data_IF_170557339074
#
_entry.id   IF_170557339074
#
_cell.length_a   1.000
_cell.length_b   1.000
_cell.length_c   1.000
_cell.angle_alpha   90.00
_cell.angle_beta   90.00
_cell.angle_gamma   90.00
#
_symmetry.space_group_name_H-M   'P 1'
#
loop_
_entity.id
_entity.type
_entity.pdbx_description
1 polymer ?
#
# COMPACT_ATOMS: atom_id res chain seq x y z
N UNK A 1 45.83 -8.47 -8.03
CA UNK A 1 44.43 -8.79 -7.00
C UNK A 1 44.74 -10.15 -6.83
N UNK A 2 43.94 -10.50 -5.40
CA UNK A 2 44.02 -12.05 -5.17
C UNK A 2 42.64 -12.89 -5.82
N UNK A 3 42.70 -14.13 -5.85
CA UNK A 3 41.61 -14.61 -6.38
C UNK A 3 40.38 -14.38 -5.28
N UNK A 4 40.38 -14.25 -4.04
CA UNK A 4 39.75 -14.06 -3.17
C UNK A 4 38.81 -12.86 -3.14
N UNK A 5 40.09 -11.93 -3.68
CA UNK A 5 39.33 -10.13 -3.99
C UNK A 5 38.90 -9.87 -5.04
N UNK A 6 38.75 -10.76 -6.33
CA UNK A 6 38.15 -10.77 -7.16
C UNK A 6 36.95 -11.39 -7.32
N UNK A 7 36.52 -12.58 -6.35
CA UNK A 7 35.25 -13.18 -5.97
C UNK A 7 33.90 -12.25 -5.37
N UNK A 8 35.13 -11.61 -4.23
CA UNK A 8 34.78 -10.46 -3.30
C UNK A 8 33.91 -9.04 -3.82
N UNK A 9 34.86 -8.68 -5.12
CA UNK A 9 34.36 -7.43 -6.25
C UNK A 9 33.46 -8.11 -7.35
N UNK A 10 32.98 -9.39 -7.29
CA UNK A 10 32.41 -9.97 -8.12
C UNK A 10 30.77 -9.98 -7.78
N UNK A 11 31.19 -10.30 -6.48
CA UNK A 11 29.88 -10.46 -5.70
C UNK A 11 29.49 -9.25 -5.64
N UNK A 12 30.01 -8.04 -4.87
CA UNK A 12 29.73 -6.74 -4.63
C UNK A 12 29.12 -6.37 -5.88
N UNK A 13 29.34 -6.17 -7.32
CA UNK A 13 28.91 -5.59 -8.62
C UNK A 13 27.75 -6.68 -8.36
N UNK A 14 27.53 -7.99 -8.54
CA UNK A 14 26.28 -8.26 -8.38
C UNK A 14 25.23 -7.77 -7.15
N UNK A 15 25.49 -7.53 -6.10
CA UNK A 15 24.64 -7.26 -5.40
C UNK A 15 24.52 -6.16 -5.61
N UNK A 16 24.95 -5.08 -6.11
CA UNK A 16 24.46 -3.48 -6.84
C UNK A 16 23.46 -3.37 -7.61
N UNK A 17 24.08 -4.36 -8.64
CA UNK A 17 22.93 -4.62 -10.04
C UNK A 17 21.87 -5.06 -9.26
N UNK A 18 22.05 -6.35 -8.81
CA UNK A 18 20.84 -6.59 -8.55
C UNK A 18 19.58 -5.24 -7.03
N UNK A 19 20.24 -4.51 -6.55
CA UNK A 19 19.69 -3.18 -5.82
C UNK A 19 19.17 -2.45 -6.58
N UNK A 20 20.09 -2.39 -8.07
CA UNK A 20 19.52 -0.96 -8.60
C UNK A 20 18.52 -1.19 -9.53
N UNK A 21 18.38 -3.09 -9.66
CA UNK A 21 17.55 -3.40 -10.23
C UNK A 21 15.88 -3.20 -10.12
N UNK A 22 15.92 -3.83 -8.82
CA UNK A 22 15.32 -3.57 -7.70
C UNK A 22 14.76 -1.83 -7.47
N UNK A 23 14.91 -0.67 -7.10
CA UNK A 23 14.83 0.27 -7.15
C UNK A 23 14.67 0.78 -8.60
N UNK A 24 15.24 0.18 -9.85
CA UNK A 24 14.52 0.48 -11.10
C UNK A 24 12.67 -0.21 -10.75
N UNK A 25 12.86 -1.11 -10.76
CA UNK A 25 11.47 -1.70 -10.58
C UNK A 25 10.46 -0.90 -10.04
N UNK A 26 11.05 -0.23 -8.36
CA UNK A 26 10.41 0.67 -7.86
C UNK A 26 9.97 1.93 -7.86
N UNK A 27 10.80 2.48 -8.97
CA UNK A 27 10.42 3.71 -9.84
C UNK A 27 9.63 3.74 -10.78
N UNK A 28 9.93 2.51 -11.56
CA UNK A 28 9.07 2.26 -12.78
C UNK A 28 7.58 2.06 -12.35
N UNK A 29 7.15 1.57 -11.09
CA UNK A 29 5.54 1.40 -10.79
C UNK A 29 5.18 2.83 -10.28
N UNK A 30 5.81 3.54 -9.70
CA UNK A 30 5.39 4.44 -8.63
C UNK A 30 4.38 5.46 -9.52
N UNK A 31 3.44 4.73 -10.49
CA UNK A 31 2.34 5.57 -11.21
C UNK A 31 0.97 5.27 -10.59
N UNK A 32 -0.41 6.21 -10.59
CA UNK A 32 -1.78 5.59 -10.66
C UNK A 32 -1.50 4.07 -12.42
N UNK A 33 -2.13 3.35 -11.66
CA UNK A 33 -2.78 2.36 -12.85
C UNK A 33 -4.20 2.03 -12.69
N UNK A 34 -4.80 3.31 -13.22
CA UNK A 34 -6.33 3.28 -13.39
C UNK A 34 -7.16 2.69 -14.74
N UNK A 35 -7.88 1.62 -14.83
CA UNK A 35 -8.45 1.31 -16.07
C UNK A 35 -10.05 1.47 -16.23
N UNK A 36 -10.53 1.26 -15.12
CA UNK A 36 -12.02 1.04 -14.50
C UNK A 36 -12.19 2.27 -13.12
N UNK A 37 -13.62 2.20 -13.02
CA UNK A 37 -13.79 3.34 -12.42
C UNK A 37 -14.45 2.20 -11.23
N UNK A 38 -13.70 2.20 -10.08
CA UNK A 38 -13.98 1.42 -8.79
C UNK A 38 -15.24 1.46 -7.74
N UNK A 39 -16.01 0.25 -7.96
CA UNK A 39 -16.64 -0.58 -6.73
C UNK A 39 -16.50 0.02 -5.30
N UNK A 40 -15.26 -0.59 -5.14
CA UNK A 40 -14.43 -0.92 -3.81
C UNK A 40 -12.91 -0.02 -3.91
N UNK A 41 -12.94 0.70 -2.96
CA UNK A 41 -11.37 1.23 -2.39
C UNK A 41 -10.99 0.91 -1.44
N UNK A 42 -9.79 0.42 -1.79
CA UNK A 42 -8.86 -0.22 -0.28
C UNK A 42 -7.90 0.86 0.15
N UNK A 43 -7.78 1.25 1.11
CA UNK A 43 -6.82 2.52 1.78
C UNK A 43 -6.06 1.32 2.53
N UNK A 44 -4.81 1.31 1.96
CA UNK A 44 -3.80 0.31 3.00
C UNK A 44 -3.17 1.44 4.27
N UNK A 45 -3.04 0.85 5.34
CA UNK A 45 -2.74 1.61 6.39
C UNK A 45 -1.04 1.72 6.34
N UNK A 46 -0.57 2.63 6.90
CA UNK A 46 0.45 3.34 7.54
C UNK A 46 0.53 3.54 8.89
N UNK A 47 2.65 3.83 9.59
CA UNK A 47 2.37 3.98 10.75
C UNK A 47 1.38 5.76 11.24
N UNK A 48 1.12 5.11 12.56
CA UNK A 48 0.45 6.22 13.61
C UNK A 48 1.29 6.83 14.30
N UNK A 49 1.03 7.99 14.63
CA UNK A 49 1.34 9.25 15.31
C UNK A 49 0.99 9.29 16.74
N UNK A 50 1.38 9.74 17.77
CA UNK A 50 0.64 9.92 18.75
C UNK A 50 -0.81 11.12 19.06
N UNK A 51 -0.27 12.11 17.54
CA UNK A 51 -1.86 12.42 17.67
C UNK A 51 -2.91 12.17 16.09
N UNK A 52 -1.70 11.12 15.84
CA UNK A 52 -2.78 10.64 14.93
C UNK A 52 -2.05 9.76 13.38
N UNK A 53 -2.82 9.75 12.24
CA UNK A 53 -2.21 9.30 10.94
C UNK A 53 -1.24 9.83 10.72
N UNK A 54 -0.06 9.55 10.49
CA UNK A 54 1.33 9.93 9.81
C UNK A 54 1.32 10.90 8.80
N UNK A 55 1.57 11.85 8.17
CA UNK A 55 1.80 12.34 7.11
C UNK A 55 1.87 11.67 5.51
N UNK A 56 2.55 10.65 6.58
CA UNK A 56 2.40 9.66 4.51
C UNK A 56 0.85 9.05 4.44
N UNK A 57 0.59 8.37 5.78
CA UNK A 57 -0.94 7.87 6.09
C UNK A 57 -1.85 9.05 5.33
N UNK A 58 -1.97 10.48 5.92
CA UNK A 58 -2.55 11.59 5.68
C UNK A 58 -2.80 11.59 3.91
N UNK A 59 -1.61 11.47 3.41
CA UNK A 59 -1.10 11.84 2.04
C UNK A 59 -2.79 10.66 0.94
N UNK A 60 -2.03 9.43 1.89
CA UNK A 60 -3.40 7.98 1.07
C UNK A 60 -4.39 8.51 1.30
N UNK A 61 -5.22 9.17 2.56
CA UNK A 61 -6.55 9.30 2.68
C UNK A 61 -6.97 10.31 1.88
N UNK A 62 -6.29 11.38 2.03
CA UNK A 62 -6.67 12.57 1.27
C UNK A 62 -6.95 12.10 -0.42
N UNK A 63 -5.97 11.09 -1.05
CA UNK A 63 -5.70 10.45 -2.39
C UNK A 63 -7.18 9.82 -2.78
N UNK A 64 -7.41 9.40 -1.40
CA UNK A 64 -8.72 8.51 -1.01
C UNK A 64 -10.01 9.23 -1.26
N UNK A 65 -10.02 10.02 -0.47
CA UNK A 65 -11.11 11.06 -0.89
C UNK A 65 -11.02 11.99 -1.44
N UNK A 66 -9.98 12.29 -2.51
CA UNK A 66 -9.91 12.78 -3.82
C UNK A 66 -11.23 11.81 -4.82
N UNK A 67 -10.18 11.06 -5.10
CA UNK A 67 -10.71 9.61 -6.06
C UNK A 67 -12.54 9.45 -5.70
N UNK A 68 -12.82 9.10 -4.48
CA UNK A 68 -14.33 8.92 -4.07
C UNK A 68 -15.57 10.00 -4.16
N UNK A 69 -14.86 11.31 -4.09
CA UNK A 69 -15.71 12.40 -4.12
C UNK A 69 -15.79 12.54 -6.21
N UNK A 70 -15.63 11.92 -7.00
CA UNK A 70 -15.70 11.51 -8.17
C UNK A 70 -16.80 10.22 -8.14
N UNK A 71 -16.34 9.21 -7.55
CA UNK A 71 -17.41 8.03 -7.39
C UNK A 71 -18.47 7.89 -6.05
N UNK A 72 -19.41 8.60 -6.05
CA UNK A 72 -19.89 8.55 -4.89
C UNK A 72 -20.88 7.50 -4.30
N UNK A 73 -20.52 6.31 -5.48
CA UNK A 73 -21.05 4.98 -5.00
C UNK A 73 -19.93 4.19 -4.72
N UNK A 74 -18.85 4.45 -4.62
CA UNK A 74 -17.78 3.09 -4.10
C UNK A 74 -17.66 3.04 -2.77
N UNK A 75 -17.73 1.88 -2.18
CA UNK A 75 -17.06 1.13 -1.14
C UNK A 75 -16.02 1.54 -0.18
N UNK A 76 -15.54 1.69 0.67
CA UNK A 76 -14.02 2.22 1.08
C UNK A 76 -14.02 1.08 2.41
N UNK A 77 -12.91 0.48 2.02
CA UNK A 77 -12.31 -0.21 3.09
C UNK A 77 -10.83 0.31 3.58
N UNK A 78 -10.89 0.56 4.81
CA UNK A 78 -9.55 0.90 5.47
C UNK A 78 -8.92 0.01 6.12
N UNK A 79 -7.55 -0.59 5.77
CA UNK A 79 -7.37 -1.80 6.51
C UNK A 79 -5.93 -1.35 6.81
N UNK A 80 -5.68 -1.68 8.22
CA UNK A 80 -4.53 -2.04 9.36
C UNK A 80 -4.94 -2.43 10.37
N UNK A 81 -3.89 -3.06 11.34
CA UNK A 81 -4.18 -3.30 12.55
C UNK A 81 -3.38 -2.54 13.35
N UNK A 82 -3.53 -2.44 14.58
CA UNK A 82 -3.07 -1.49 15.52
C UNK A 82 -1.32 -2.07 15.83
N UNK A 83 -0.28 -1.36 15.46
CA UNK A 83 1.10 -1.61 16.04
C UNK A 83 1.08 -1.29 16.86
N UNK A 84 2.66 -1.90 18.07
CA UNK A 84 2.78 -2.22 19.41
C UNK A 84 2.87 -0.75 20.12
N UNK A 85 3.19 0.15 18.92
CA UNK A 85 3.46 1.33 20.08
C UNK A 85 2.32 2.73 19.89
N UNK A 86 0.87 1.91 18.90
CA UNK A 86 -0.23 2.61 18.53
C UNK A 86 -1.13 2.96 19.56
N UNK A 87 -2.18 4.11 19.68
CA UNK A 87 -2.75 3.98 20.60
C UNK A 87 -4.32 3.64 20.45
N UNK A 88 -4.64 3.08 18.70
CA UNK A 88 -5.55 2.67 18.39
C UNK A 88 -5.47 1.25 17.25
N UNK A 89 -5.79 1.12 16.24
CA UNK A 89 -5.43 0.48 14.83
C UNK A 89 -5.68 1.24 14.03
N UNK A 90 -4.85 1.26 12.65
CA UNK A 90 -4.45 2.16 11.52
C UNK A 90 -5.91 2.34 10.77
N UNK A 91 -6.58 1.30 11.16
CA UNK A 91 -7.87 1.15 10.38
C UNK A 91 -9.27 2.39 11.06
N UNK A 92 -9.43 2.31 12.34
CA UNK A 92 -9.96 2.98 13.42
C UNK A 92 -9.19 4.57 13.12
N UNK A 93 -8.58 4.78 13.31
CA UNK A 93 -7.93 6.17 12.92
C UNK A 93 -7.95 6.93 11.69
N UNK A 94 -7.68 5.94 10.68
CA UNK A 94 -8.41 6.11 8.80
C UNK A 94 -9.99 6.36 8.98
N UNK A 95 -10.70 5.86 9.04
CA UNK A 95 -12.05 5.63 9.87
C UNK A 95 -12.32 7.50 10.12
N UNK A 96 -11.99 7.52 11.13
CA UNK A 96 -12.00 8.82 12.00
C UNK A 96 -11.52 10.08 10.86
N UNK A 97 -10.38 9.55 10.66
CA UNK A 97 -9.93 10.83 9.67
C UNK A 97 -10.93 11.38 8.63
N UNK A 98 -11.72 9.90 7.81
CA UNK A 98 -12.57 10.63 6.57
C UNK A 98 -14.26 10.70 7.49
N UNK A 99 -14.51 10.55 8.33
CA UNK A 99 -15.47 10.66 8.94
C UNK A 99 -14.88 12.31 9.49
N UNK A 100 -14.31 12.52 9.74
CA UNK A 100 -14.73 13.96 10.12
C UNK A 100 -14.51 15.11 8.84
N UNK A 101 -14.11 14.15 7.46
CA UNK A 101 -13.69 15.18 6.50
C UNK A 101 -15.19 14.86 5.21
N UNK A 102 -16.45 14.50 5.61
CA UNK A 102 -17.75 13.87 5.25
C UNK A 102 -17.79 12.75 4.60
N UNK A 103 -16.84 11.77 4.91
CA UNK A 103 -17.28 11.44 4.27
C UNK A 103 -18.95 9.91 4.38
N UNK A 104 -19.74 9.93 4.33
CA UNK A 104 -20.19 8.54 5.04
C UNK A 104 -20.20 7.36 5.73
N UNK A 105 -20.51 7.67 6.95
CA UNK A 105 -19.90 6.08 7.88
C UNK A 105 -20.55 4.71 7.08
N UNK A 106 -21.62 4.81 6.38
CA UNK A 106 -22.31 3.62 5.76
C UNK A 106 -21.11 3.21 4.66
N UNK A 107 -20.21 4.16 4.30
CA UNK A 107 -19.41 3.72 3.26
C UNK A 107 -18.16 3.00 3.31
N UNK A 108 -17.75 3.25 5.09
CA UNK A 108 -16.58 2.63 5.62
C UNK A 108 -16.56 1.60 6.49
N UNK A 109 -15.77 0.83 5.93
CA UNK A 109 -16.01 -0.40 6.37
C UNK A 109 -14.51 -0.31 7.18
N UNK A 110 -13.95 -1.03 8.50
CA UNK A 110 -12.88 -1.53 8.91
C UNK A 110 -12.31 -3.28 8.77
N UNK A 111 -11.17 -2.85 8.44
CA UNK A 111 -10.19 -3.99 8.45
C UNK A 111 -9.16 -4.20 9.77
N UNK A 112 -9.23 -4.47 10.98
CA UNK A 112 -8.23 -3.73 12.14
C UNK A 112 -7.14 -4.81 12.46
N UNK A 113 -7.55 -5.94 11.61
CA UNK A 113 -6.17 -7.06 11.86
C UNK A 113 -5.19 -7.58 11.60
N UNK A 114 -4.99 -6.69 10.15
CA UNK A 114 -3.64 -7.07 9.45
C UNK A 114 -2.12 -6.11 10.08
N UNK A 115 -1.66 -7.58 9.75
CA UNK A 115 0.49 -6.75 11.01
C UNK A 115 1.28 -6.64 9.18
N UNK A 116 0.78 -7.13 8.16
CA UNK A 116 1.12 -6.98 6.96
C UNK A 116 0.71 -6.54 6.17
N UNK A 117 1.07 -6.03 4.24
CA UNK A 117 0.85 -5.88 3.15
C UNK A 117 -0.39 -6.70 2.49
N UNK A 118 0.33 -8.34 2.62
CA UNK A 118 -0.45 -9.24 1.96
C UNK A 118 -1.75 -9.60 3.20
N UNK A 119 -1.68 -9.54 4.59
CA UNK A 119 -2.47 -9.43 5.39
C UNK A 119 -3.71 -8.65 5.28
N UNK A 120 -3.11 -6.95 5.29
CA UNK A 120 -4.00 -6.00 4.36
C UNK A 120 -4.98 -6.85 3.39
N UNK A 121 -4.28 -7.13 2.30
CA UNK A 121 -5.02 -6.82 0.89
C UNK A 121 -6.10 -8.47 1.41
N UNK A 122 -5.73 -9.40 2.01
CA UNK A 122 -6.59 -11.04 2.05
C UNK A 122 -7.51 -10.24 3.21
N UNK A 123 -6.80 -9.87 3.87
CA UNK A 123 -8.09 -9.17 5.44
C UNK A 123 -9.05 -8.56 4.41
N UNK A 124 -8.88 -7.34 3.69
CA UNK A 124 -10.02 -6.64 2.74
C UNK A 124 -10.66 -7.35 1.76
N UNK A 125 -9.83 -8.78 1.04
CA UNK A 125 -11.18 -9.43 0.37
C UNK A 125 -11.95 -10.13 1.10
N UNK A 126 -11.82 -10.39 2.67
CA UNK A 126 -13.05 -11.18 3.28
C UNK A 126 -14.02 -9.92 3.46
N UNK A 127 -13.45 -8.65 3.88
CA UNK A 127 -14.39 -7.82 4.08
C UNK A 127 -15.05 -7.30 2.78
N UNK A 128 -14.76 -7.58 1.59
CA UNK A 128 -15.49 -7.40 0.22
C UNK A 128 -16.52 -8.91 0.06
N UNK A 129 -16.18 -9.73 0.44
CA UNK A 129 -16.86 -11.23 -0.02
C UNK A 129 -18.09 -10.72 1.09
N UNK A 130 -18.31 -10.53 2.29
CA UNK A 130 -19.21 -10.10 3.28
C UNK A 130 -19.89 -9.04 3.40
N UNK A 131 -19.58 -7.82 1.77
CA UNK A 131 -20.44 -6.98 1.45
C UNK A 131 -20.79 -7.66 0.27
N UNK A 132 -20.80 -8.52 -0.37
CA UNK A 132 -21.68 -9.06 -1.45
C UNK A 132 -20.67 -8.83 -2.51
N UNK A 133 -19.33 -8.35 -2.58
CA UNK A 133 -18.18 -8.26 -3.58
C UNK A 133 -17.65 -9.22 -3.94
N UNK A 134 -17.29 -9.39 -4.95
CA UNK A 134 -16.43 -10.40 -5.24
C UNK A 134 -14.72 -9.96 -6.06
N UNK A 135 -13.95 -10.08 -5.17
CA UNK A 135 -12.45 -9.72 -5.01
C UNK A 135 -11.96 -9.88 -6.52
N UNK A 136 -12.26 -10.92 -7.49
CA UNK A 136 -11.61 -11.45 -8.91
C UNK A 136 -12.41 -10.17 -10.17
N UNK A 137 -14.08 -10.32 -9.73
CA UNK A 137 -15.02 -9.68 -10.62
C UNK A 137 -15.26 -8.28 -10.81
N UNK A 138 -15.27 -7.87 -8.88
CA UNK A 138 -15.40 -6.47 -8.72
C UNK A 138 -14.45 -5.53 -9.37
N UNK A 139 -14.67 -4.13 -9.37
CA UNK A 139 -13.24 -3.04 -10.09
C UNK A 139 -12.76 -2.49 -9.06
N UNK A 140 -11.30 -2.55 -8.25
CA UNK A 140 -11.02 -2.42 -7.24
C UNK A 140 -10.05 -1.14 -7.16
N UNK A 141 -9.66 -0.24 -6.39
CA UNK A 141 -8.88 0.34 -6.53
C UNK A 141 -7.75 0.65 -4.92
N UNK A 142 -6.78 0.20 -5.01
CA UNK A 142 -6.27 0.34 -3.74
C UNK A 142 -5.47 1.34 -3.90
N UNK A 143 -5.45 2.36 -2.85
CA UNK A 143 -4.51 3.61 -2.80
C UNK A 143 -3.61 2.89 -1.38
N UNK A 144 -2.18 3.28 -2.00
CA UNK A 144 -1.05 3.24 -1.39
C UNK A 144 0.01 4.55 -1.35
N UNK A 145 0.77 4.70 -1.05
CA UNK A 145 2.09 5.56 -1.03
C UNK A 145 2.55 5.20 -2.59
N UNK A 146 3.33 6.17 -3.64
CA UNK A 146 3.76 5.89 -4.77
C UNK A 146 4.74 4.58 -4.91
N UNK A 147 6.02 5.31 -4.08
CA UNK A 147 7.14 4.14 -3.54
C UNK A 147 6.78 2.77 -3.54
N UNK A 148 5.73 2.28 -2.79
CA UNK A 148 4.57 0.92 -2.52
C UNK A 148 3.97 -0.01 -3.39
N UNK A 149 3.54 1.34 -4.85
CA UNK A 149 2.73 0.51 -5.81
C UNK A 149 2.72 -0.99 -6.32
N UNK A 150 4.46 -0.70 -6.71
CA UNK A 150 5.01 -2.01 -7.13
C UNK A 150 4.80 -3.32 -6.71
N UNK A 151 4.89 -3.00 -5.19
CA UNK A 151 4.72 -4.58 -4.29
C UNK A 151 3.17 -4.57 -4.01
N UNK A 152 2.66 -3.53 -3.79
CA UNK A 152 1.13 -4.08 -3.81
C UNK A 152 0.48 -4.68 -5.07
N UNK A 153 0.61 -4.34 -6.43
CA UNK A 153 0.66 -5.02 -7.27
C UNK A 153 1.10 -6.32 -7.92
N UNK A 154 2.21 -6.63 -6.91
CA UNK A 154 2.52 -7.78 -6.96
C UNK A 154 1.96 -8.54 -6.10
N UNK A 155 1.52 -8.38 -4.57
CA UNK A 155 1.08 -9.07 -3.85
C UNK A 155 -0.73 -9.49 -4.18
N UNK A 156 -1.27 -7.96 -4.75
CA UNK A 156 -3.02 -8.53 -5.61
C UNK A 156 -2.72 -9.40 -6.68
N UNK A 157 -1.50 -9.38 -7.21
CA UNK A 157 -1.47 -10.79 -8.42
C UNK A 157 -1.47 -11.77 -8.02
N UNK A 158 -0.56 -11.93 -6.75
CA UNK A 158 -0.19 -13.83 -6.12
C UNK A 158 -1.66 -13.59 -5.50
N UNK A 159 -2.60 -12.97 -4.74
CA UNK A 159 -3.92 -12.96 -3.97
C UNK A 159 -4.71 -13.17 -5.03
N UNK A 160 -4.94 -13.40 -6.25
CA UNK A 160 -5.96 -13.32 -7.18
C UNK A 160 -6.90 -12.30 -6.87
N UNK A 161 -5.84 -10.78 -6.18
CA UNK A 161 -7.60 -9.68 -6.42
C UNK A 161 -7.20 -9.00 -7.46
N UNK A 162 -8.00 -8.45 -8.34
CA UNK A 162 -7.86 -7.55 -9.45
C UNK A 162 -8.17 -5.92 -9.25
N UNK A 163 -6.90 -5.63 -9.02
CA UNK A 163 -7.22 -4.33 -8.38
C UNK A 163 -6.43 -2.90 -9.32
N UNK A 164 -7.20 -2.08 -9.42
CA UNK A 164 -5.91 -0.58 -9.89
C UNK A 164 -5.54 -0.30 -8.82
N UNK A 165 -4.51 0.70 -9.04
CA UNK A 165 -3.39 1.17 -7.73
C UNK A 165 -3.49 2.67 -8.21
N UNK A 166 -3.79 3.40 -6.61
CA UNK A 166 -3.59 4.92 -6.82
C UNK A 166 -2.60 5.40 -5.86
N UNK A 167 -1.32 6.11 -6.38
CA UNK A 167 -0.27 6.35 -5.64
C UNK A 167 -0.77 7.69 -4.95
N UNK A 168 -0.63 7.68 -3.42
CA UNK A 168 -0.14 9.13 -3.06
C UNK A 168 1.20 9.01 -2.40
N UNK A 169 1.82 10.65 -3.40
CA UNK A 169 3.27 11.21 -3.02
C UNK A 169 3.49 11.11 -1.96
N UNK A 170 5.00 11.02 -1.34
CA UNK A 170 5.37 11.01 0.18
C UNK A 170 5.17 12.85 0.67
N UNK A 171 5.36 13.06 1.78
CA UNK A 171 5.40 14.57 2.37
C UNK A 171 6.23 15.01 1.27
N UNK A 172 7.61 14.65 2.07
CA UNK A 172 8.90 15.57 1.33
C UNK A 172 9.89 14.66 1.29
N UNK A 173 11.25 14.90 0.57
CA UNK A 173 12.23 14.09 -0.09
C UNK A 173 12.84 13.06 0.63
N UNK A 174 13.02 13.90 2.12
CA UNK A 174 13.50 12.69 2.74
C UNK A 174 13.19 12.05 3.39
N UNK A 175 11.86 11.57 3.84
CA UNK A 175 10.82 10.93 3.68
C UNK A 175 10.72 9.79 2.60
N UNK A 176 10.35 10.04 1.42
CA UNK A 176 10.89 9.66 0.19
C UNK A 176 12.02 9.08 -0.19
N UNK A 177 13.10 9.39 0.11
CA UNK A 177 14.87 8.70 0.19
C UNK A 177 14.96 7.48 1.20
N UNK A 178 14.61 7.70 1.95
CA UNK A 178 14.26 6.19 2.96
C UNK A 178 13.38 5.41 2.82
N UNK A 179 12.15 6.05 2.33
CA UNK A 179 10.70 4.58 1.88
C UNK A 179 10.69 3.86 0.46
N UNK A 180 12.09 4.54 -0.35
CA UNK A 180 11.79 4.03 -1.77
C UNK A 180 13.12 2.98 -1.50
N UNK A 181 14.54 3.35 -0.79
CA UNK A 181 15.54 2.25 -0.56
C UNK A 181 14.97 0.75 0.53
N UNK A 182 13.91 1.35 1.11
CA UNK A 182 13.39 0.50 2.39
C UNK A 182 12.84 -0.49 1.29
N UNK A 183 12.04 0.18 0.74
CA UNK A 183 11.08 -0.91 -0.41
C UNK A 183 11.53 -2.03 -1.00
N UNK A 184 12.95 -1.28 -1.76
CA UNK A 184 13.50 -2.03 -2.86
C UNK A 184 13.72 -3.83 -2.11
N UNK A 185 14.04 -3.44 -0.47
CA UNK A 185 14.75 -4.76 -0.16
C UNK A 185 12.98 -5.89 0.56
N UNK A 186 12.10 -5.08 0.65
CA UNK A 186 10.93 -4.95 0.68
C UNK A 186 10.42 -6.12 -0.62
N UNK A 187 10.62 -5.25 -1.46
CA UNK A 187 9.97 -6.07 -2.85
C UNK A 187 10.94 -7.09 -2.98
N UNK A 188 12.61 -7.42 -3.01
CA UNK A 188 12.71 -8.81 -2.67
C UNK A 188 12.35 -9.83 -1.70
N UNK A 189 12.07 -9.20 -0.24
CA UNK A 189 11.58 -10.18 0.51
C UNK A 189 10.12 -11.03 -0.39
N UNK A 190 9.33 -10.14 -0.65
CA UNK A 190 7.99 -11.25 -1.39
C UNK A 190 8.27 -11.11 -2.64
N UNK A 191 9.41 -11.09 -3.34
CA UNK A 191 9.30 -12.07 -4.38
C UNK A 191 9.52 -13.22 -4.54
N UNK A 192 10.89 -13.53 -2.62
CA UNK A 192 11.26 -14.74 -2.64
C UNK A 192 10.30 -15.48 -1.78
N UNK A 193 9.62 -14.72 -0.97
CA UNK A 193 8.24 -15.18 0.55
C UNK A 193 7.16 -16.10 0.48
N UNK A 194 6.61 -14.99 -0.92
CA UNK A 194 4.93 -15.20 -1.25
C UNK A 194 4.93 -15.66 -2.87
#
# INVERSE_FOLDING_TARGET
MSRSAKILLILLAAGLLCFGALEGAVLAGCHDEVTHDADVVIVLGAKLWPDGPSPALKRRLDKALDYVSTHPNAEIIVSGGQGHDEYTSEAQAMADYLLERGCASERIHLEDKATSTAENLRFSMAVMRSLGYDPVETPVAVVSNDFHLTRTRLLCRRLGLTADTLGASMPDLKSAFYSYNREAFALLKDLLFY
#
